data_IF_437293876753
#
_entry.id   IF_437293876753
#
_cell.length_a   1.000
_cell.length_b   1.000
_cell.length_c   1.000
_cell.angle_alpha   90.00
_cell.angle_beta   90.00
_cell.angle_gamma   90.00
#
_symmetry.space_group_name_H-M   'P 1'
#
loop_
_entity.id
_entity.type
_entity.pdbx_description
1 polymer ?
#
# COMPACT_ATOMS: atom_id res chain seq x y z
N UNK A 1 -43.79 0.93 22.90
CA UNK A 1 -43.02 2.11 23.26
C UNK A 1 -41.56 1.94 22.41
N UNK A 2 -41.79 3.08 21.40
CA UNK A 2 -41.04 3.43 19.76
C UNK A 2 -40.42 3.98 20.52
N UNK A 3 -38.95 3.63 20.41
CA UNK A 3 -37.40 3.98 20.04
C UNK A 3 -37.26 4.95 19.16
N UNK A 4 -37.54 6.20 20.14
CA UNK A 4 -37.24 7.36 18.53
C UNK A 4 -35.78 7.32 18.29
N UNK A 5 -35.42 7.55 16.75
CA UNK A 5 -34.25 7.58 16.21
C UNK A 5 -33.19 8.83 16.56
N UNK A 6 -32.46 9.14 17.37
CA UNK A 6 -32.11 10.03 17.50
C UNK A 6 -30.39 10.43 16.41
N UNK A 7 -30.67 11.37 15.42
CA UNK A 7 -29.48 11.56 14.54
C UNK A 7 -28.83 12.65 15.57
N UNK A 8 -27.50 12.31 15.50
CA UNK A 8 -26.31 13.16 15.66
C UNK A 8 -25.35 13.72 15.02
N UNK A 9 -24.68 14.47 14.65
CA UNK A 9 -23.65 15.45 13.82
C UNK A 9 -22.22 15.37 14.68
N UNK A 10 -21.70 14.99 13.28
CA UNK A 10 -20.05 14.77 13.54
C UNK A 10 -19.68 16.27 13.23
N UNK A 11 -18.53 16.89 13.87
CA UNK A 11 -17.85 17.55 13.48
C UNK A 11 -16.29 17.73 13.16
N UNK A 12 -16.50 18.41 11.79
CA UNK A 12 -15.12 18.22 10.83
C UNK A 12 -14.12 19.42 11.41
N UNK A 13 -14.65 20.42 12.03
CA UNK A 13 -14.39 21.79 12.67
C UNK A 13 -13.39 21.56 13.98
N UNK A 14 -13.71 20.09 14.68
CA UNK A 14 -13.06 19.78 15.78
C UNK A 14 -12.17 19.28 16.17
N UNK A 15 -10.95 19.58 15.93
CA UNK A 15 -9.31 19.07 15.75
C UNK A 15 -9.71 17.56 16.23
N UNK A 16 -10.27 17.07 17.56
CA UNK A 16 -10.29 15.46 17.90
C UNK A 16 -11.35 14.46 17.16
N UNK A 17 -11.83 14.99 16.54
CA UNK A 17 -13.07 14.02 15.88
C UNK A 17 -12.24 14.00 14.17
N UNK A 18 -11.69 15.49 13.68
CA UNK A 18 -10.89 15.20 12.58
C UNK A 18 -9.61 14.37 12.81
N UNK A 19 -9.30 14.21 13.75
CA UNK A 19 -7.67 13.27 13.93
C UNK A 19 -8.54 11.80 14.74
N UNK A 20 -9.23 11.74 14.54
CA UNK A 20 -9.92 10.59 15.03
C UNK A 20 -10.45 9.74 13.60
N UNK A 21 -11.07 10.83 12.71
CA UNK A 21 -11.78 10.59 11.16
C UNK A 21 -10.27 9.92 10.56
N UNK A 22 -9.03 10.66 10.48
CA UNK A 22 -7.52 10.62 9.82
C UNK A 22 -7.33 9.36 10.52
N UNK A 23 -7.28 8.77 11.22
CA UNK A 23 -6.93 7.69 11.98
C UNK A 23 -7.68 6.50 11.64
N UNK A 24 -8.99 6.41 11.66
CA UNK A 24 -10.22 5.66 10.92
C UNK A 24 -9.93 5.20 9.87
N UNK A 25 -9.42 6.25 8.63
CA UNK A 25 -9.48 6.13 7.51
C UNK A 25 -8.13 5.58 6.94
N UNK A 26 -6.97 6.02 8.24
CA UNK A 26 -5.70 5.06 7.75
C UNK A 26 -5.70 3.71 7.80
N UNK A 27 -6.34 3.50 8.98
CA UNK A 27 -6.51 1.75 9.38
C UNK A 27 -7.23 1.28 8.34
N UNK A 28 -8.46 2.05 7.39
CA UNK A 28 -8.95 1.27 6.31
C UNK A 28 -8.04 1.23 5.31
N UNK A 29 -7.28 2.34 5.24
CA UNK A 29 -6.20 2.03 3.94
C UNK A 29 -5.38 0.10 4.39
N UNK A 30 -4.56 0.34 5.27
CA UNK A 30 -4.61 -0.72 5.98
C UNK A 30 -4.92 -2.04 5.78
N UNK A 31 -6.31 -2.35 6.51
CA UNK A 31 -6.96 -3.35 5.87
C UNK A 31 -6.96 -3.66 4.64
N UNK A 32 -7.62 -2.57 3.34
CA UNK A 32 -7.54 -2.75 2.28
C UNK A 32 -6.20 -3.29 1.44
N UNK A 33 -4.95 -2.59 2.25
CA UNK A 33 -4.03 -3.04 1.47
C UNK A 33 -3.65 -4.55 1.44
N UNK A 34 -4.19 -5.21 3.45
CA UNK A 34 -3.83 -6.56 3.87
C UNK A 34 -4.92 -7.43 2.47
N UNK A 35 -6.10 -7.10 2.62
CA UNK A 35 -7.07 -7.33 1.63
C UNK A 35 -6.33 -7.88 0.73
N UNK A 36 -5.74 -6.84 -0.07
CA UNK A 36 -5.20 -6.43 -1.79
C UNK A 36 -3.88 -7.80 -1.78
N UNK A 37 -3.17 -8.11 -0.78
CA UNK A 37 -2.20 -8.77 -0.45
C UNK A 37 -2.28 -10.26 -0.48
N UNK A 38 -3.41 -10.27 0.12
CA UNK A 38 -4.36 -11.71 0.70
C UNK A 38 -4.38 -12.06 -1.08
N UNK A 39 -5.46 -11.60 -1.73
CA UNK A 39 -6.15 -11.72 -2.91
C UNK A 39 -4.88 -12.17 -3.61
N UNK A 40 -3.51 -11.26 -3.35
CA UNK A 40 -2.36 -11.56 -4.73
C UNK A 40 -1.91 -12.93 -4.48
N UNK A 41 -1.77 -13.30 -2.93
CA UNK A 41 -1.37 -14.34 -2.60
C UNK A 41 -1.96 -15.90 -2.89
N UNK A 42 -3.14 -15.45 -2.95
CA UNK A 42 -4.51 -16.56 -2.99
C UNK A 42 -4.36 -16.65 -4.89
N UNK A 43 -3.90 -16.14 -5.68
CA UNK A 43 -4.04 -15.96 -6.75
C UNK A 43 -3.08 -16.37 -7.12
N UNK A 44 -1.31 -16.60 -7.02
CA UNK A 44 -0.67 -16.90 -7.03
C UNK A 44 -0.30 -18.56 -6.86
N UNK A 45 -1.08 -19.03 -5.57
CA UNK A 45 -0.78 -20.03 -5.39
C UNK A 45 -1.86 -20.89 -6.04
N UNK A 46 -3.26 -20.07 -6.90
CA UNK A 46 -3.84 -20.98 -7.92
C UNK A 46 -2.92 -21.31 -9.07
N UNK A 47 -2.34 -20.34 -9.68
CA UNK A 47 -1.73 -20.11 -10.85
C UNK A 47 -0.64 -21.68 -10.26
N UNK A 48 0.56 -21.36 -9.52
CA UNK A 48 0.87 -22.37 -9.39
C UNK A 48 0.66 -23.58 -9.76
N UNK A 49 -0.63 -24.01 -8.69
CA UNK A 49 -1.56 -25.24 -8.66
C UNK A 49 -1.91 -25.70 -10.09
N UNK A 50 -1.89 -24.71 -10.81
CA UNK A 50 -2.45 -25.35 -11.97
C UNK A 50 -1.32 -25.41 -13.29
N UNK A 51 -0.35 -25.21 -12.87
CA UNK A 51 1.54 -25.25 -13.52
C UNK A 51 2.27 -24.66 -13.10
N UNK A 52 1.73 -23.11 -13.39
CA UNK A 52 2.67 -21.83 -13.59
C UNK A 52 3.49 -21.86 -12.24
N UNK A 53 4.81 -22.24 -12.66
CA UNK A 53 5.85 -21.93 -11.41
C UNK A 53 7.42 -21.09 -12.12
N UNK A 54 7.91 -21.08 -10.39
CA UNK A 54 9.26 -20.22 -11.07
C UNK A 54 9.05 -19.32 -11.78
N UNK A 55 10.22 -19.10 -12.24
CA UNK A 55 10.13 -17.87 -13.03
C UNK A 55 9.31 -17.35 -14.11
N UNK A 56 8.32 -18.52 -14.69
CA UNK A 56 6.76 -18.08 -15.20
C UNK A 56 5.96 -17.35 -14.50
N UNK A 57 5.84 -17.89 -13.09
CA UNK A 57 4.73 -17.65 -12.02
C UNK A 57 5.28 -15.92 -11.83
N UNK A 58 6.54 -15.87 -11.62
CA UNK A 58 6.96 -14.24 -10.84
C UNK A 58 7.14 -13.66 -12.06
N UNK A 59 6.74 -13.67 -13.51
CA UNK A 59 7.07 -12.95 -14.50
C UNK A 59 5.41 -13.08 -15.19
N UNK A 60 4.58 -13.53 -15.00
CA UNK A 60 2.82 -13.79 -15.15
C UNK A 60 2.57 -12.44 -14.82
N UNK A 61 1.60 -11.73 -15.91
CA UNK A 61 0.84 -10.61 -16.20
C UNK A 61 0.27 -10.42 -14.98
N UNK A 62 -0.59 -11.68 -14.36
CA UNK A 62 -1.32 -11.32 -13.13
C UNK A 62 -0.62 -10.66 -11.54
N UNK A 63 0.68 -11.65 -11.65
CA UNK A 63 1.60 -10.94 -10.60
C UNK A 63 2.07 -9.81 -10.97
N UNK A 64 2.63 -9.24 -12.30
CA UNK A 64 3.15 -8.43 -12.64
C UNK A 64 2.28 -7.18 -12.18
N UNK A 65 1.09 -7.20 -12.43
CA UNK A 65 -0.12 -6.48 -12.28
C UNK A 65 -0.03 -5.89 -10.43
N UNK A 66 0.01 -6.86 -9.97
CA UNK A 66 -0.34 -7.22 -8.31
C UNK A 66 0.50 -5.69 -8.10
N UNK A 67 2.08 -6.03 -7.79
CA UNK A 67 3.24 -5.85 -7.57
C UNK A 67 3.15 -4.40 -8.19
N UNK A 68 2.84 -4.19 -9.48
CA UNK A 68 3.05 -2.48 -10.16
C UNK A 68 2.22 -1.71 -9.33
N UNK A 69 0.93 -2.05 -9.52
CA UNK A 69 -0.28 -1.54 -8.27
C UNK A 69 0.21 -1.00 -7.09
N UNK A 70 1.03 -2.21 -5.93
CA UNK A 70 1.44 -2.28 -4.74
C UNK A 70 2.58 -0.76 -4.58
N UNK A 71 3.66 -1.06 -6.40
CA UNK A 71 4.35 -0.01 -6.70
C UNK A 71 3.93 1.43 -6.31
N UNK A 72 2.75 1.64 -7.46
CA UNK A 72 2.77 2.51 -7.25
C UNK A 72 1.68 3.48 -6.20
N UNK A 73 0.79 2.51 -5.11
CA UNK A 73 -0.05 3.00 -3.83
C UNK A 73 1.41 4.17 -3.11
N UNK A 74 2.70 2.97 -3.57
CA UNK A 74 3.63 4.06 -2.50
C UNK A 74 4.49 5.39 -2.83
N UNK A 75 3.45 6.25 -3.97
CA UNK A 75 3.49 7.50 -4.62
C UNK A 75 5.54 6.88 -5.62
N UNK A 76 5.99 5.81 -5.69
CA UNK A 76 6.90 5.24 -6.49
C UNK A 76 7.09 5.11 -7.92
N UNK A 77 7.62 6.00 -8.61
CA UNK A 77 8.13 5.94 -9.87
C UNK A 77 9.23 5.21 -10.24
N UNK A 78 9.41 5.00 -11.75
CA UNK A 78 10.31 4.31 -11.82
C UNK A 78 12.06 4.60 -11.28
N UNK A 79 12.33 6.26 -11.81
CA UNK A 79 13.66 6.67 -11.53
C UNK A 79 13.62 6.93 -9.86
N UNK A 80 12.31 7.22 -9.58
CA UNK A 80 12.44 7.33 -7.71
C UNK A 80 12.94 5.72 -7.09
N UNK A 81 12.15 5.04 -7.73
CA UNK A 81 12.93 3.34 -7.13
C UNK A 81 14.37 3.52 -7.75
N UNK A 82 14.67 3.35 -8.94
CA UNK A 82 16.15 3.39 -9.18
C UNK A 82 17.20 4.29 -8.78
N UNK A 83 16.61 5.08 -7.74
CA UNK A 83 17.39 6.06 -7.10
C UNK A 83 17.20 5.74 -5.74
N UNK A 84 16.62 5.28 -5.34
CA UNK A 84 16.59 4.74 -3.99
C UNK A 84 17.28 3.39 -3.93
N UNK A 85 17.13 2.68 -4.95
CA UNK A 85 18.49 1.18 -5.29
C UNK A 85 19.82 1.58 -4.97
N UNK A 86 19.77 2.90 -5.61
CA UNK A 86 21.37 3.55 -6.08
C UNK A 86 22.10 4.02 -4.82
N UNK A 87 21.09 4.99 -3.98
CA UNK A 87 21.08 5.10 -1.81
C UNK A 87 21.34 4.57 -1.22
N UNK A 88 20.68 3.34 -0.93
CA UNK A 88 21.05 2.37 -0.46
C UNK A 88 22.50 1.63 -0.18
N UNK A 89 23.08 1.09 -1.77
CA UNK A 89 24.58 0.73 -2.03
C UNK A 89 25.05 1.98 -1.61
N UNK A 90 25.06 3.70 -1.75
CA UNK A 90 25.95 4.32 -1.46
C UNK A 90 26.21 4.31 0.35
N UNK A 91 24.61 3.99 0.90
CA UNK A 91 24.46 3.83 2.50
C UNK A 91 25.16 3.15 3.14
N UNK A 92 25.40 1.94 2.39
CA UNK A 92 25.90 0.67 2.48
C UNK A 92 27.80 0.84 2.73
N UNK A 93 28.24 1.81 1.75
CA UNK A 93 29.57 2.41 1.48
C UNK A 93 29.91 3.46 2.91
N UNK A 94 29.37 3.97 3.72
CA UNK A 94 29.02 4.85 4.10
C UNK A 94 29.23 6.65 3.80
N UNK A 95 28.78 6.42 2.75
CA UNK A 95 28.33 8.05 2.31
C UNK A 95 27.31 8.28 2.62
N UNK A 96 27.28 9.46 2.19
CA UNK A 96 26.26 10.64 2.96
C UNK A 96 24.70 10.48 1.21
N UNK A 97 23.87 10.49 1.36
CA UNK A 97 23.11 10.45 0.43
C UNK A 97 21.54 10.94 0.58
N UNK A 98 21.73 12.58 -0.52
CA UNK A 98 20.26 13.20 -0.52
C UNK A 98 19.15 12.57 -0.87
N UNK A 99 17.99 13.26 -0.80
CA UNK A 99 16.70 12.71 -1.08
C UNK A 99 15.24 13.10 -1.13
N UNK A 100 14.17 13.24 -2.26
CA UNK A 100 13.49 13.94 -2.17
C UNK A 100 12.21 13.45 -1.08
N UNK A 101 11.74 14.23 -0.43
CA UNK A 101 10.58 14.18 0.29
C UNK A 101 9.21 14.21 -0.65
N UNK A 102 8.46 13.47 -0.44
CA UNK A 102 7.04 13.93 -0.74
C UNK A 102 6.31 14.09 0.56
N UNK A 103 5.35 15.01 0.91
CA UNK A 103 4.90 15.39 1.95
C UNK A 103 3.33 14.74 1.83
N UNK A 104 3.03 13.85 2.99
CA UNK A 104 1.75 13.33 3.01
C UNK A 104 0.17 13.36 2.50
#
# INVERSE_FOLDING_TARGET
>A
MTIANKTAIADGSNEIQRKAASDADAVQCGVNIAAIVGSFHRHLLALQQSGVRGDELFNHPVALSFTSKLNALCRMSHDRELDALRAVRRIERGESVEYEVIPL
#
